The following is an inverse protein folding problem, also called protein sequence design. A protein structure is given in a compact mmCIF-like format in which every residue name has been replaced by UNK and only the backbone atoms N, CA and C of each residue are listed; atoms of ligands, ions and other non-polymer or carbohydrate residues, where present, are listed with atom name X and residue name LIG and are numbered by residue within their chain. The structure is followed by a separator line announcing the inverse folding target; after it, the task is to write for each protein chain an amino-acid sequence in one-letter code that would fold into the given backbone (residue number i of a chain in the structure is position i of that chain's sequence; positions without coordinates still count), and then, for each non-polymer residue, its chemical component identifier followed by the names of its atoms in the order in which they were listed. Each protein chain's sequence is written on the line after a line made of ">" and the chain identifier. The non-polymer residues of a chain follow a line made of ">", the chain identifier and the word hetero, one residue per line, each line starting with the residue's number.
data_IF_491182029413
#
_entry.id   IF_491182029413
#
_cell.length_a   1.000
_cell.length_b   1.000
_cell.length_c   1.000
_cell.angle_alpha   90.00
_cell.angle_beta   90.00
_cell.angle_gamma   90.00
#
_symmetry.space_group_name_H-M   'P 1'
#
loop_
_entity.id
_entity.type
_entity.pdbx_description
1 polymer ?
#
# COMPACT_ATOMS: atom_id res chain seq x y z
N UNK A 1 2.12 15.04 14.76
CA UNK A 1 2.77 14.70 13.24
C UNK A 1 2.97 12.99 13.29
N UNK A 2 2.30 12.35 12.22
CA UNK A 2 2.57 10.93 12.11
C UNK A 2 1.83 10.68 11.07
N UNK A 3 2.40 9.88 10.04
CA UNK A 3 1.78 9.62 8.50
C UNK A 3 3.19 9.74 7.39
N UNK A 4 2.19 9.94 6.46
CA UNK A 4 2.48 10.74 5.07
C UNK A 4 2.53 12.13 4.96
N UNK A 5 4.20 12.61 4.80
CA UNK A 5 4.27 14.15 4.67
C UNK A 5 3.27 14.96 3.62
N UNK A 6 3.01 16.11 3.25
CA UNK A 6 1.98 16.55 2.21
C UNK A 6 3.22 16.70 1.41
N UNK A 7 4.22 16.90 1.45
CA UNK A 7 5.56 16.90 -0.16
C UNK A 7 5.64 15.62 -0.60
N UNK A 8 5.68 14.66 0.07
CA UNK A 8 5.65 13.30 -0.11
C UNK A 8 4.73 13.08 -0.98
N UNK A 9 3.46 13.29 -0.59
CA UNK A 9 2.05 13.00 -0.98
C UNK A 9 2.17 13.58 -2.76
N UNK A 10 2.64 14.82 -2.37
CA UNK A 10 2.37 15.10 -3.76
C UNK A 10 3.12 14.91 -5.10
N UNK A 11 4.82 15.37 -4.51
CA UNK A 11 5.85 14.42 -5.02
C UNK A 11 5.14 12.97 -5.70
N UNK A 12 4.84 11.84 -5.16
CA UNK A 12 4.01 10.90 -5.50
C UNK A 12 2.67 11.26 -6.06
N UNK A 13 2.24 12.41 -6.56
CA UNK A 13 0.79 12.40 -7.59
C UNK A 13 -0.31 11.91 -6.83
N UNK A 14 -0.12 11.49 -5.51
CA UNK A 14 -1.20 11.14 -4.58
C UNK A 14 -1.84 9.50 -5.16
N UNK A 15 -2.45 8.96 -4.98
CA UNK A 15 -2.84 7.52 -4.63
C UNK A 15 -3.47 6.96 -6.50
N UNK A 16 -2.77 6.17 -7.11
CA UNK A 16 -3.16 5.16 -8.16
C UNK A 16 -4.30 4.89 -8.33
N UNK A 17 -4.23 4.62 -9.23
CA UNK A 17 -5.95 3.90 -10.03
C UNK A 17 -6.61 2.75 -9.37
N UNK A 18 -5.57 2.37 -9.25
CA UNK A 18 -5.30 0.52 -8.51
C UNK A 18 -5.65 -0.03 -7.16
N UNK A 19 -7.16 -0.26 -7.00
CA UNK A 19 -8.13 -0.52 -5.78
C UNK A 19 -8.77 -1.91 -6.05
N UNK A 20 -8.01 -3.02 -5.51
CA UNK A 20 -6.84 -2.74 -4.27
C UNK A 20 -5.28 -2.75 -4.80
N UNK A 21 -4.74 -1.86 -4.03
CA UNK A 21 -3.26 -1.79 -4.47
C UNK A 21 -2.80 -1.00 -4.24
N UNK A 22 -3.44 0.32 -4.29
CA UNK A 22 -3.28 1.77 -4.03
C UNK A 22 -2.25 1.87 -3.16
N UNK A 23 -1.93 1.53 -1.76
CA UNK A 23 -1.19 1.75 -0.65
C UNK A 23 0.30 0.81 -0.99
N UNK A 24 0.38 -0.23 -1.68
CA UNK A 24 1.88 -1.05 -2.38
C UNK A 24 2.21 0.02 -3.16
N UNK A 25 1.76 0.25 -4.17
CA UNK A 25 1.69 1.07 -5.61
C UNK A 25 2.79 2.30 -4.90
N UNK A 26 1.83 3.43 -4.00
CA UNK A 26 2.27 4.53 -3.48
C UNK A 26 3.65 4.16 -2.52
N UNK A 27 3.54 3.53 -2.19
CA UNK A 27 4.88 2.82 -1.50
C UNK A 27 5.75 2.55 -2.06
N UNK A 28 5.78 1.84 -3.31
CA UNK A 28 6.80 1.85 -4.71
C UNK A 28 7.74 3.29 -4.37
N UNK A 29 6.83 3.96 -4.99
CA UNK A 29 6.50 5.21 -5.76
C UNK A 29 7.38 6.63 -4.87
N UNK A 30 7.42 6.35 -3.31
CA UNK A 30 8.05 6.84 -2.73
C UNK A 30 9.42 6.27 -2.72
N UNK A 31 9.17 4.97 -2.28
CA UNK A 31 11.11 4.61 -2.33
C UNK A 31 11.77 4.82 -3.75
N UNK A 32 11.19 4.75 -4.93
CA UNK A 32 11.66 5.40 -6.30
C UNK A 32 11.83 6.49 -6.08
N UNK A 33 11.64 7.69 -5.70
CA UNK A 33 11.63 9.07 -5.25
C UNK A 33 12.81 9.20 -4.23
N UNK A 34 12.92 8.20 -3.51
CA UNK A 34 14.53 8.45 -2.01
C UNK A 34 13.79 8.91 -1.15
N UNK A 35 12.35 8.59 -0.93
CA UNK A 35 11.65 8.70 0.59
C UNK A 35 11.75 7.66 1.76
N UNK A 36 12.48 7.32 2.41
CA UNK A 36 12.60 6.87 3.54
C UNK A 36 11.18 6.55 4.68
N UNK A 37 10.81 5.07 4.39
CA UNK A 37 10.29 4.73 5.52
C UNK A 37 10.50 4.18 6.58
N UNK A 38 9.87 4.50 7.82
CA UNK A 38 9.96 3.73 8.71
C UNK A 38 8.78 3.39 9.78
N UNK A 39 9.45 2.12 10.66
CA UNK A 39 7.92 1.78 11.58
C UNK A 39 8.29 2.04 12.47
N UNK A 40 7.06 2.84 13.38
CA UNK A 40 6.74 3.30 14.37
C UNK A 40 6.12 1.84 15.16
N UNK A 41 7.03 1.08 16.22
CA UNK A 41 6.23 0.13 16.69
C UNK A 41 5.16 0.69 17.76
N UNK A 42 5.21 1.75 18.38
CA UNK A 42 4.59 2.33 19.69
C UNK A 42 2.99 3.01 19.28
N UNK A 43 2.68 3.37 17.91
CA UNK A 43 2.01 3.58 17.50
C UNK A 43 0.54 2.98 17.01
N UNK A 44 -0.07 2.56 18.17
CA UNK A 44 -0.80 1.63 18.42
C UNK A 44 -2.35 1.90 17.51
N UNK A 45 -2.70 1.06 16.72
CA UNK A 45 -4.11 1.60 15.78
C UNK A 45 -5.30 0.65 15.92
N UNK A 46 -6.52 0.86 16.54
CA UNK A 46 -7.25 0.10 16.76
C UNK A 46 -8.40 -0.13 15.07
N UNK A 47 -8.27 -1.52 14.92
CA UNK A 47 -9.20 -1.77 13.59
C UNK A 47 -10.54 -2.32 13.69
N UNK A 48 -12.03 -2.47 13.22
CA UNK A 48 -13.06 -3.25 13.61
C UNK A 48 -12.65 -4.52 12.60
N UNK A 49 -12.23 -5.63 13.51
CA UNK A 49 -11.74 -6.85 12.31
C UNK A 49 -13.48 -7.01 11.58
N UNK A 50 -13.45 -7.49 10.79
CA UNK A 50 -14.66 -8.37 9.90
C UNK A 50 -14.49 -10.09 10.32
N UNK A 51 -15.77 -10.22 10.68
CA UNK A 51 -15.85 -11.69 11.05
C UNK A 51 -16.52 -12.74 9.95
N UNK A 52 -16.86 -12.33 9.00
CA UNK A 52 -17.55 -13.36 7.95
C UNK A 52 -15.98 -13.83 7.37
N UNK A 53 -16.23 -15.28 7.10
CA UNK A 53 -15.04 -16.00 6.52
C UNK A 53 -15.32 -15.29 4.39
N UNK A 54 -16.45 -15.93 4.67
CA UNK A 54 -16.83 -15.40 3.07
C UNK A 54 -16.19 -14.02 2.40
N UNK A 55 -16.19 -13.02 3.10
CA UNK A 55 -15.85 -11.19 3.01
C UNK A 55 -13.88 -11.48 3.14
N UNK A 56 -13.70 -12.33 3.91
CA UNK A 56 -12.70 -12.03 4.00
C UNK A 56 -12.08 -13.14 3.15
N UNK A 57 -12.26 -13.83 2.46
CA UNK A 57 -11.57 -14.75 1.68
C UNK A 57 -11.50 -13.63 0.03
N UNK A 58 -13.16 -12.99 -0.43
CA UNK A 58 -13.29 -12.21 -1.33
C UNK A 58 -11.86 -11.06 -1.45
N UNK A 59 -11.44 -10.61 0.23
CA UNK A 59 -10.70 -9.64 0.05
C UNK A 59 -9.35 -10.16 0.00
N UNK A 60 -9.11 -11.08 0.28
CA UNK A 60 -7.90 -12.12 0.15
C UNK A 60 -7.14 -12.04 -1.22
N UNK A 61 -8.58 -12.46 -2.04
CA UNK A 61 -8.57 -13.01 -3.61
C UNK A 61 -8.24 -11.91 -4.06
N UNK A 62 -8.78 -10.73 -3.85
CA UNK A 62 -8.83 -9.17 -4.78
C UNK A 62 -6.96 -9.05 -4.55
N UNK A 63 -6.76 -8.75 -3.32
CA UNK A 63 -5.51 -8.53 -3.00
C UNK A 63 -4.51 -9.63 -4.16
N UNK A 64 -4.60 -10.89 -4.01
CA UNK A 64 -3.76 -11.66 -4.95
C UNK A 64 -3.80 -11.74 -6.31
N UNK A 65 -4.64 -10.86 -6.80
CA UNK A 65 -4.99 -10.77 -8.29
C UNK A 65 -4.16 -9.22 -8.68
N UNK A 66 -3.90 -8.44 -7.79
CA UNK A 66 -3.16 -6.88 -8.28
C UNK A 66 -2.08 -7.51 -8.18
N UNK A 67 -1.83 -8.27 -7.54
CA UNK A 67 0.04 -8.55 -7.64
C UNK A 67 0.79 -8.40 -8.78
N UNK A 68 0.00 -9.12 -9.49
CA UNK A 68 1.05 -9.53 -10.83
C UNK A 68 1.03 -8.09 -11.39
N UNK A 69 0.24 -6.98 -11.41
CA UNK A 69 -0.20 -6.44 -12.11
C UNK A 69 0.60 -4.83 -11.30
N UNK A 70 0.85 -4.91 -10.18
CA UNK A 70 1.92 -4.47 -9.46
C UNK A 70 3.82 -4.55 -9.49
N UNK A 71 3.69 -6.50 -10.05
CA UNK A 71 5.46 -6.88 -10.12
C UNK A 71 5.44 -6.21 -11.71
N UNK A 72 4.00 -5.91 -12.35
CA UNK A 72 4.44 -5.02 -13.99
C UNK A 72 4.86 -3.77 -14.09
N UNK A 73 4.26 -3.40 -13.34
CA UNK A 73 4.66 -1.65 -13.32
C UNK A 73 5.87 -1.42 -12.33
N UNK A 74 6.42 -2.29 -11.11
CA UNK A 74 6.98 -2.04 -10.44
C UNK A 74 8.11 -3.42 -10.39
N UNK A 75 9.27 -3.92 -11.37
CA UNK A 75 9.55 -4.92 -11.99
C UNK A 75 10.93 -5.10 -10.99
N UNK A 76 11.52 -4.08 -10.34
CA UNK A 76 12.45 -3.85 -9.47
C UNK A 76 12.36 -4.02 -8.36
N UNK A 77 11.01 -4.12 -7.90
CA UNK A 77 10.52 -4.60 -6.18
C UNK A 77 10.02 -5.99 -6.12
N UNK A 78 10.05 -6.67 -7.48
CA UNK A 78 10.12 -8.12 -7.40
C UNK A 78 11.07 -9.01 -6.39
N UNK A 79 10.12 -9.67 -5.50
CA UNK A 79 11.14 -10.40 -5.06
C UNK A 79 10.53 -11.99 -5.06
#
# INVERSE_FOLDING_TARGET
>A
MGGLSKVAFLASSGFGRIHPGEDPDLSIRLWNLGFKTTLIPEAFVYHKRRISWSNFYKQVNKFGMVRPILNSWHPSTKK
#
